data_IF_377356126304
#
_entry.id   IF_377356126304
#
_cell.length_a   1.000
_cell.length_b   1.000
_cell.length_c   1.000
_cell.angle_alpha   90.00
_cell.angle_beta   90.00
_cell.angle_gamma   90.00
#
_symmetry.space_group_name_H-M   'P 1'
#
loop_
_entity.id
_entity.type
_entity.pdbx_description
1 polymer ?
#
# COMPACT_ATOMS: atom_id res chain seq x y z
N UNK A 1 3.37 -10.66 -6.87
CA UNK A 1 3.39 -9.38 -7.77
C UNK A 1 2.14 -9.30 -8.55
N UNK A 2 1.85 -8.12 -8.90
CA UNK A 2 0.66 -7.90 -9.83
C UNK A 2 0.85 -6.82 -10.24
N UNK A 3 0.22 -6.72 -11.31
CA UNK A 3 0.47 -5.23 -12.18
C UNK A 3 -1.51 -4.66 -12.38
N UNK A 4 -2.06 -3.80 -11.74
CA UNK A 4 -3.03 -3.19 -11.74
C UNK A 4 -3.19 -2.57 -13.41
N UNK A 5 -4.34 -2.82 -14.47
CA UNK A 5 -4.74 -2.23 -15.43
C UNK A 5 -6.05 -1.36 -15.19
N UNK A 6 -5.97 -0.11 -15.63
CA UNK A 6 -7.24 0.54 -15.44
C UNK A 6 -7.78 0.98 -16.55
N UNK A 7 -8.65 1.28 -17.18
CA UNK A 7 -8.92 2.03 -18.41
C UNK A 7 -8.67 1.09 -19.36
N UNK A 8 -9.27 -0.02 -19.72
CA UNK A 8 -9.11 -1.39 -20.92
C UNK A 8 -10.41 -1.34 -21.39
N UNK A 9 -11.14 -1.45 -20.35
CA UNK A 9 -12.87 -1.64 -20.94
C UNK A 9 -13.16 -0.60 -22.05
N UNK A 10 -13.66 -1.54 -22.45
CA UNK A 10 -15.13 0.08 -23.77
C UNK A 10 -15.82 0.44 -22.77
N UNK A 11 -16.01 1.97 -23.11
CA UNK A 11 -16.76 2.91 -22.20
C UNK A 11 -16.40 3.27 -20.76
N UNK A 12 -14.78 3.20 -20.69
CA UNK A 12 -14.41 3.50 -19.20
C UNK A 12 -14.58 4.83 -18.92
N UNK A 13 -14.76 5.81 -19.91
CA UNK A 13 -14.46 7.70 -19.79
C UNK A 13 -15.60 7.52 -19.78
N UNK A 14 -17.11 6.83 -19.60
CA UNK A 14 -18.49 7.44 -19.94
C UNK A 14 -19.24 6.24 -19.09
N UNK A 15 -20.50 7.01 -19.18
CA UNK A 15 -21.55 6.03 -18.28
C UNK A 15 -21.76 5.03 -18.95
N UNK A 16 -21.41 4.25 -20.04
CA UNK A 16 -21.68 3.29 -20.55
C UNK A 16 -20.56 2.18 -20.89
N UNK A 17 -19.81 2.25 -19.91
CA UNK A 17 -19.19 1.17 -19.52
C UNK A 17 -19.20 -0.38 -19.49
N UNK A 18 -18.62 -1.15 -20.41
CA UNK A 18 -18.70 -2.88 -20.44
C UNK A 18 -17.52 -3.42 -20.29
N UNK A 19 -17.77 -3.77 -18.82
CA UNK A 19 -16.49 -4.93 -18.44
C UNK A 19 -16.77 -6.67 -19.27
N UNK A 20 -16.77 -6.57 -20.20
CA UNK A 20 -17.11 -7.92 -20.70
C UNK A 20 -16.25 -7.93 -22.46
N UNK A 21 -15.63 -6.77 -22.85
CA UNK A 21 -15.30 -5.90 -23.93
C UNK A 21 -14.13 -4.88 -23.44
N UNK A 22 -13.42 -5.73 -23.79
CA UNK A 22 -11.99 -4.74 -24.14
C UNK A 22 -12.24 -3.48 -25.23
N UNK A 23 -11.10 -2.57 -25.31
CA UNK A 23 -10.67 -1.72 -26.29
C UNK A 23 -10.14 -2.82 -27.14
N UNK A 24 -10.09 -2.59 -28.58
CA UNK A 24 -9.43 -3.03 -29.72
C UNK A 24 -8.03 -3.31 -29.64
N UNK A 25 -7.58 -2.39 -29.13
CA UNK A 25 -5.95 -2.08 -29.02
C UNK A 25 -5.49 -3.00 -27.72
N UNK A 26 -6.94 -4.14 -26.96
CA UNK A 26 -6.36 -4.37 -25.63
C UNK A 26 -6.43 -5.73 -25.76
N UNK A 27 -5.47 -6.67 -25.79
CA UNK A 27 -5.96 -8.20 -25.71
C UNK A 27 -5.73 -8.57 -24.73
N UNK A 28 -6.91 -8.56 -23.82
CA UNK A 28 -6.87 -9.32 -22.62
C UNK A 28 -5.78 -10.76 -22.10
N UNK A 29 -6.07 -11.60 -23.20
CA UNK A 29 -5.71 -12.90 -23.36
C UNK A 29 -4.33 -12.72 -23.49
N UNK A 30 -3.68 -12.28 -24.77
CA UNK A 30 -2.47 -11.75 -24.62
C UNK A 30 -1.42 -11.39 -23.24
N UNK A 31 -2.12 -10.58 -22.99
CA UNK A 31 -1.43 -9.14 -21.24
C UNK A 31 -1.19 -10.39 -20.17
N UNK A 32 -3.00 -11.32 -20.35
CA UNK A 32 -2.58 -12.52 -18.81
C UNK A 32 -1.71 -13.41 -19.27
N UNK A 33 -1.82 -14.16 -20.58
CA UNK A 33 -0.63 -15.10 -20.71
C UNK A 33 1.01 -15.06 -20.58
N UNK A 34 1.09 -13.30 -21.08
CA UNK A 34 2.68 -12.72 -21.06
C UNK A 34 2.85 -12.41 -19.28
N UNK A 35 1.82 -11.97 -18.51
CA UNK A 35 2.30 -11.57 -17.10
C UNK A 35 2.24 -13.16 -16.38
N UNK A 36 1.41 -13.87 -16.43
CA UNK A 36 2.13 -15.35 -16.25
C UNK A 36 3.04 -15.86 -16.24
N UNK A 37 3.37 -15.85 -17.66
CA UNK A 37 4.85 -16.70 -18.16
C UNK A 37 6.03 -15.56 -17.42
N UNK A 38 5.89 -14.25 -16.75
CA UNK A 38 6.83 -13.56 -15.79
C UNK A 38 6.35 -14.19 -14.62
N UNK A 39 5.74 -14.43 -14.08
CA UNK A 39 5.43 -14.79 -12.51
C UNK A 39 4.72 -13.45 -12.14
N UNK A 40 3.61 -12.65 -12.75
CA UNK A 40 3.32 -11.42 -12.51
C UNK A 40 1.69 -12.04 -12.44
N UNK A 41 0.89 -11.63 -12.05
CA UNK A 41 -1.00 -11.66 -12.12
C UNK A 41 -1.25 -10.41 -12.74
N UNK A 42 -2.38 -10.10 -13.77
CA UNK A 42 -3.15 -9.04 -13.70
C UNK A 42 -4.21 -8.28 -12.51
N UNK A 43 -3.96 -7.50 -12.19
CA UNK A 43 -5.21 -7.22 -11.33
C UNK A 43 -5.96 -6.01 -12.46
N UNK A 44 -7.43 -7.24 -11.93
CA UNK A 44 -8.20 -6.25 -12.79
C UNK A 44 -8.85 -4.77 -12.17
N UNK A 45 -9.72 -4.10 -12.91
CA UNK A 45 -10.40 -2.54 -12.30
C UNK A 45 -11.35 -2.50 -13.14
N UNK A 46 -12.95 -2.58 -12.38
CA UNK A 46 -13.98 -1.95 -12.35
C UNK A 46 -14.58 -0.97 -11.90
N UNK A 47 -14.22 0.33 -13.11
CA UNK A 47 -14.47 1.72 -12.49
C UNK A 47 -16.43 1.78 -13.22
N UNK A 48 -16.99 2.06 -12.10
CA UNK A 48 -18.37 2.30 -12.79
C UNK A 48 -18.92 3.69 -12.67
N UNK A 49 -18.57 4.29 -12.41
CA UNK A 49 -18.48 5.96 -12.19
C UNK A 49 -19.65 6.15 -11.12
N UNK A 50 -20.00 5.11 -10.30
CA UNK A 50 -21.48 5.22 -9.00
C UNK A 50 -22.84 4.52 -9.92
N UNK A 51 -22.67 3.89 -11.10
CA UNK A 51 -23.80 3.39 -11.69
C UNK A 51 -23.80 1.70 -11.63
N UNK A 52 -24.11 1.94 -10.27
CA UNK A 52 -24.01 0.55 -9.86
C UNK A 52 -25.65 -0.51 -10.51
N UNK A 53 -26.54 0.19 -11.29
CA UNK A 53 -27.52 -0.42 -11.37
C UNK A 53 -27.02 -1.60 -12.82
N UNK A 54 -26.42 -0.43 -13.54
CA UNK A 54 -25.30 -0.97 -14.89
C UNK A 54 -24.75 -2.13 -14.91
N UNK A 55 -23.64 -2.07 -13.88
CA UNK A 55 -22.39 -2.49 -13.01
C UNK A 55 -23.36 -4.13 -12.60
N UNK A 56 -24.53 -4.14 -11.68
CA UNK A 56 -24.94 -5.29 -11.45
C UNK A 56 -25.60 -5.88 -12.36
N UNK A 57 -25.94 -5.74 -13.61
CA UNK A 57 -26.61 -6.08 -14.74
C UNK A 57 -25.76 -7.06 -15.20
N UNK A 58 -24.32 -6.66 -15.29
CA UNK A 58 -23.06 -7.61 -16.26
C UNK A 58 -22.29 -7.92 -15.05
N UNK A 59 -22.72 -7.85 -13.85
CA UNK A 59 -21.42 -7.84 -13.03
C UNK A 59 -21.03 -9.81 -12.80
N UNK A 60 -21.81 -10.41 -12.94
CA UNK A 60 -21.57 -12.06 -13.44
C UNK A 60 -20.88 -12.48 -14.63
N UNK A 61 -21.13 -11.81 -15.75
CA UNK A 61 -20.32 -11.51 -16.83
C UNK A 61 -18.79 -11.09 -16.60
N UNK A 62 -18.87 -10.24 -15.87
CA UNK A 62 -17.50 -9.34 -16.01
C UNK A 62 -16.47 -10.25 -15.22
N UNK A 63 -17.05 -10.56 -13.80
CA UNK A 63 -16.20 -11.48 -12.90
C UNK A 63 -16.06 -13.06 -13.67
N UNK A 64 -16.65 -13.24 -14.59
CA UNK A 64 -16.77 -14.65 -15.56
C UNK A 64 -15.44 -14.48 -16.64
N UNK A 65 -15.76 -13.16 -16.83
CA UNK A 65 -14.30 -12.77 -18.30
C UNK A 65 -13.35 -12.81 -17.22
N UNK A 66 -12.80 -12.11 -16.13
CA UNK A 66 -11.37 -12.62 -15.40
C UNK A 66 -11.35 -13.44 -14.96
N UNK A 67 -12.39 -14.70 -14.01
CA UNK A 67 -11.78 -15.76 -13.93
C UNK A 67 -11.06 -16.68 -15.27
N UNK A 68 -11.97 -16.44 -16.38
CA UNK A 68 -11.53 -17.18 -17.65
C UNK A 68 -10.00 -17.01 -17.64
N UNK A 69 -9.90 -15.51 -17.76
CA UNK A 69 -8.45 -15.09 -17.86
C UNK A 69 -7.40 -15.11 -17.00
N UNK A 70 -7.80 -15.81 -15.64
CA UNK A 70 -7.26 -16.14 -14.35
C UNK A 70 -6.51 -15.03 -13.84
N UNK A 71 -7.41 -14.13 -14.15
CA UNK A 71 -7.64 -12.53 -12.76
C UNK A 71 -7.86 -12.99 -11.86
N UNK A 72 -7.39 -12.93 -10.80
CA UNK A 72 -7.79 -13.28 -9.45
C UNK A 72 -7.60 -12.08 -8.39
N UNK A 73 -7.36 -10.74 -8.70
CA UNK A 73 -7.81 -10.04 -7.81
C UNK A 73 -8.70 -8.75 -8.41
N UNK A 74 -9.66 -7.84 -8.15
CA UNK A 74 -10.58 -7.10 -9.06
C UNK A 74 -9.98 -5.77 -7.69
N UNK A 75 -9.87 -4.54 -8.26
CA UNK A 75 -10.31 -3.29 -7.83
C UNK A 75 -11.60 -2.73 -8.21
N UNK A 76 -12.13 -2.35 -7.75
CA UNK A 76 -13.89 -1.98 -7.59
C UNK A 76 -13.89 -0.22 -7.27
N UNK A 77 -14.46 0.21 -8.08
CA UNK A 77 -14.30 2.10 -8.23
C UNK A 77 -15.88 2.23 -8.26
N UNK A 78 -16.23 3.37 -7.93
CA UNK A 78 -17.54 4.06 -7.69
C UNK A 78 -17.28 5.57 -7.99
N UNK A 79 -16.48 6.33 -8.78
CA UNK A 79 -16.25 7.49 -8.95
C UNK A 79 -17.49 8.49 -8.89
N UNK A 80 -17.89 8.97 -8.13
CA UNK A 80 -18.86 10.27 -8.07
C UNK A 80 -19.53 10.52 -6.48
N UNK A 81 -20.82 11.36 -6.92
CA UNK A 81 -21.24 11.94 -5.13
C UNK A 81 -21.91 10.93 -4.83
N UNK A 82 -22.68 10.21 -5.99
CA UNK A 82 -24.05 9.71 -5.66
C UNK A 82 -24.01 8.38 -6.42
N UNK A 83 -24.50 7.53 -5.61
CA UNK A 83 -24.99 5.77 -6.44
C UNK A 83 -26.41 6.04 -7.32
N UNK A 84 -26.28 5.50 -8.78
CA UNK A 84 -27.24 5.77 -9.61
C UNK A 84 -27.83 7.35 -9.59
N UNK A 85 -26.53 8.39 -9.29
CA UNK A 85 -27.46 9.67 -9.42
C UNK A 85 -28.23 10.19 -8.37
N UNK A 86 -28.62 8.95 -7.45
CA UNK A 86 -29.50 9.51 -5.93
C UNK A 86 -29.63 8.64 -5.03
N UNK A 87 -28.41 7.73 -4.99
CA UNK A 87 -28.32 7.10 -3.54
C UNK A 87 -26.74 7.59 -3.08
N UNK A 88 -26.56 7.55 -1.53
CA UNK A 88 -25.67 8.13 -0.93
C UNK A 88 -24.46 6.49 -0.77
N UNK A 89 -23.38 6.80 -1.23
CA UNK A 89 -22.15 5.10 -0.82
C UNK A 89 -22.69 4.58 0.72
N UNK A 90 -23.09 5.71 1.47
CA UNK A 90 -23.62 5.01 3.02
C UNK A 90 -24.73 4.63 2.61
N UNK A 91 -25.62 4.62 1.87
CA UNK A 91 -27.16 4.37 2.20
C UNK A 91 -27.88 2.43 1.91
N UNK A 92 -28.56 1.90 2.05
CA UNK A 92 -28.83 0.68 2.24
C UNK A 92 -28.62 0.07 0.92
N UNK A 93 -28.77 0.78 0.55
CA UNK A 93 -28.55 0.63 -1.71
C UNK A 93 -27.44 0.41 -1.63
N UNK A 94 -26.27 1.62 -1.37
CA UNK A 94 -24.59 0.90 -1.22
C UNK A 94 -24.10 0.12 -0.50
N UNK A 95 -24.60 0.05 0.77
CA UNK A 95 -24.09 -1.52 1.27
C UNK A 95 -24.39 -2.45 1.17
N UNK A 96 -25.51 -2.74 0.28
CA UNK A 96 -26.27 -4.13 -0.03
C UNK A 96 -25.45 -4.29 -1.48
N UNK A 97 -24.86 -3.45 -2.47
CA UNK A 97 -24.45 -3.64 -3.23
C UNK A 97 -22.82 -4.06 -3.11
N UNK A 98 -22.48 -3.32 -2.24
CA UNK A 98 -20.99 -3.71 -1.95
C UNK A 98 -20.58 -5.12 -1.51
N UNK A 99 -21.53 -5.35 -0.60
CA UNK A 99 -21.96 -6.93 -0.40
C UNK A 99 -22.17 -7.95 -1.12
N UNK A 100 -23.12 -7.58 -2.36
CA UNK A 100 -23.29 -7.94 -3.44
C UNK A 100 -22.03 -8.93 -4.33
N UNK A 101 -21.23 -7.38 -4.25
CA UNK A 101 -19.99 -7.66 -5.31
C UNK A 101 -19.20 -8.99 -4.77
N UNK A 102 -18.58 -7.99 -2.85
CA UNK A 102 -18.13 -9.22 -2.14
C UNK A 102 -18.27 -10.68 -1.78
N UNK A 103 -19.36 -10.65 -2.23
CA UNK A 103 -20.51 -12.33 -1.75
C UNK A 103 -20.00 -12.73 -3.56
N UNK A 104 -20.52 -12.47 -4.57
CA UNK A 104 -20.09 -12.99 -5.53
C UNK A 104 -18.89 -13.02 -6.05
N UNK A 105 -17.96 -12.38 -5.83
CA UNK A 105 -16.46 -12.50 -5.92
C UNK A 105 -15.90 -13.41 -5.35
N UNK A 106 -16.36 -13.57 -3.66
CA UNK A 106 -16.23 -14.88 -3.46
C UNK A 106 -15.91 -16.16 -3.73
N UNK A 107 -17.74 -16.55 -4.33
CA UNK A 107 -17.98 -17.80 -5.46
C UNK A 107 -17.11 -17.57 -6.79
N UNK A 108 -16.17 -16.61 -7.34
CA UNK A 108 -15.45 -17.11 -8.43
C UNK A 108 -14.10 -16.93 -8.26
N UNK A 109 -13.82 -16.99 -6.44
CA UNK A 109 -12.64 -16.83 -5.87
C UNK A 109 -11.57 -16.11 -6.06
N UNK A 110 -12.06 -14.79 -6.46
CA UNK A 110 -11.38 -13.47 -6.45
C UNK A 110 -11.31 -12.37 -5.45
N UNK A 111 -10.25 -11.96 -5.33
CA UNK A 111 -10.07 -11.34 -3.91
C UNK A 111 -10.75 -9.68 -4.77
N UNK A 112 -11.19 -8.78 -3.63
CA UNK A 112 -11.65 -7.59 -3.69
C UNK A 112 -10.44 -6.65 -3.28
N UNK A 113 -10.04 -5.27 -4.05
CA UNK A 113 -9.80 -3.94 -3.43
C UNK A 113 -10.99 -3.23 -3.80
N UNK A 114 -11.83 -2.48 -2.57
CA UNK A 114 -12.60 -1.74 -2.84
C UNK A 114 -12.74 -0.46 -2.65
N UNK A 115 -12.70 0.25 -3.53
CA UNK A 115 -12.72 1.86 -3.46
C UNK A 115 -14.16 2.53 -3.41
N UNK A 116 -14.20 3.64 -2.88
CA UNK A 116 -15.32 4.41 -2.32
C UNK A 116 -16.12 3.85 -1.27
N UNK A 117 -16.11 3.14 -0.66
CA UNK A 117 -16.59 2.51 0.48
C UNK A 117 -17.26 2.78 1.56
N UNK A 118 -17.80 2.15 2.27
CA UNK A 118 -18.38 2.65 3.69
C UNK A 118 -17.20 2.29 4.67
N UNK A 119 -17.09 3.13 5.56
CA UNK A 119 -16.04 2.65 6.55
C UNK A 119 -16.47 1.33 7.31
N UNK A 120 -15.39 0.28 7.57
CA UNK A 120 -15.29 -0.58 7.50
C UNK A 120 -15.83 -1.71 8.94
N UNK A 121 -16.91 -2.15 8.69
CA UNK A 121 -17.65 -2.99 10.14
C UNK A 121 -16.87 -3.90 10.36
N UNK A 122 -15.60 -5.10 9.74
CA UNK A 122 -15.62 -6.46 10.19
C UNK A 122 -15.97 -7.29 9.37
N UNK A 123 -16.60 -7.04 7.85
CA UNK A 123 -16.87 -7.76 6.58
C UNK A 123 -15.51 -8.61 6.64
N UNK A 124 -14.46 -7.97 6.26
CA UNK A 124 -13.58 -8.84 5.56
C UNK A 124 -13.05 -10.42 6.30
N UNK A 125 -13.79 -10.08 7.47
CA UNK A 125 -13.65 -11.61 8.60
C UNK A 125 -14.49 -12.54 8.52
N UNK A 126 -15.65 -12.26 7.66
CA UNK A 126 -16.75 -13.07 7.41
C UNK A 126 -16.83 -13.56 5.83
N UNK A 127 -15.85 -12.31 4.94
CA UNK A 127 -15.50 -12.85 2.97
C UNK A 127 -14.16 -12.59 3.49
N UNK A 128 -13.11 -13.34 3.48
CA UNK A 128 -11.93 -13.08 3.53
C UNK A 128 -10.92 -12.46 2.06
N UNK A 129 -11.83 -12.74 1.05
CA UNK A 129 -11.70 -12.04 -0.01
C UNK A 129 -11.85 -10.40 -0.42
N UNK A 130 -12.44 -10.15 0.34
CA UNK A 130 -12.28 -8.59 0.95
C UNK A 130 -11.02 -8.26 1.50
N UNK A 131 -10.14 -8.03 0.45
CA UNK A 131 -8.54 -7.55 1.11
C UNK A 131 -7.96 -6.21 1.61
N UNK A 132 -8.57 -5.74 1.03
CA UNK A 132 -8.20 -3.73 1.52
C UNK A 132 -9.65 -3.16 0.77
N UNK A 133 -9.83 -1.69 1.66
CA UNK A 133 -10.70 -0.99 1.22
C UNK A 133 -10.15 0.30 0.77
N UNK A 134 -10.43 1.54 0.14
CA UNK A 134 -10.16 2.61 0.37
C UNK A 134 -10.57 3.45 1.61
N UNK A 135 -11.66 3.73 1.72
CA UNK A 135 -12.59 4.62 2.67
C UNK A 135 -11.71 5.72 3.69
N UNK A 136 -10.25 6.44 2.61
CA UNK A 136 -9.70 7.07 3.17
C UNK A 136 -9.28 8.52 2.09
N UNK A 137 -8.93 9.22 2.71
CA UNK A 137 -8.38 10.28 1.19
C UNK A 137 -6.78 9.74 1.17
N UNK A 138 -6.86 8.54 0.07
CA UNK A 138 -5.47 8.27 -0.60
C UNK A 138 -4.62 8.85 -1.35
N UNK A 139 -3.50 8.30 -1.30
CA UNK A 139 -2.28 9.13 -1.99
C UNK A 139 -2.78 9.34 -3.16
N UNK A 140 -3.50 9.23 -4.26
CA UNK A 140 -4.34 9.63 -5.56
C UNK A 140 -4.69 11.06 -5.49
N UNK A 141 -4.71 11.47 -3.96
CA UNK A 141 -5.12 12.87 -3.99
C UNK A 141 -3.79 13.64 -4.14
N UNK A 142 -3.14 13.33 -4.20
CA UNK A 142 -2.08 13.88 -4.36
C UNK A 142 -1.70 14.37 -5.94
N UNK A 143 -2.20 13.67 -6.58
CA UNK A 143 -2.39 14.14 -8.70
C UNK A 143 -2.97 14.94 -8.60
N UNK A 144 -4.68 14.87 -7.89
CA UNK A 144 -5.60 16.25 -8.81
C UNK A 144 -5.90 17.20 -7.65
N UNK A 145 -5.45 17.11 -6.35
CA UNK A 145 -6.15 17.62 -5.34
C UNK A 145 -5.84 18.95 -5.32
N UNK A 146 -6.67 20.18 -5.96
CA UNK A 146 -6.66 22.15 -6.49
C UNK A 146 -5.71 22.74 -5.05
N UNK A 147 -5.85 22.03 -3.43
CA UNK A 147 -5.29 22.53 -2.11
C UNK A 147 -3.87 21.62 -1.91
N UNK A 148 -3.19 21.17 -3.40
CA UNK A 148 -2.08 21.08 -3.08
C UNK A 148 -1.54 19.57 -2.24
N UNK A 149 -2.36 18.56 -2.22
CA UNK A 149 -2.57 17.19 -1.81
C UNK A 149 -2.68 16.81 -0.47
N UNK A 150 -2.35 16.10 0.07
CA UNK A 150 -2.31 15.26 1.57
C UNK A 150 -1.02 16.23 2.30
N UNK A 151 -1.39 16.93 3.14
CA UNK A 151 -0.70 17.31 4.08
C UNK A 151 0.41 16.44 5.23
N UNK A 152 1.57 16.63 5.63
CA UNK A 152 1.95 15.40 6.50
C UNK A 152 1.94 15.02 7.19
N UNK A 153 0.97 15.95 7.62
CA UNK A 153 0.45 15.17 9.23
C UNK A 153 -0.87 14.30 8.94
N UNK A 154 -1.18 14.29 7.70
CA UNK A 154 -2.51 13.24 7.13
C UNK A 154 -2.63 11.93 7.65
N UNK A 155 -0.67 11.49 7.23
CA UNK A 155 -0.49 10.11 7.10
C UNK A 155 0.34 9.77 8.87
N UNK A 156 0.43 10.81 10.25
CA UNK A 156 -0.23 10.12 11.35
C UNK A 156 -1.19 9.96 11.94
N UNK A 157 -2.41 10.48 11.14
CA UNK A 157 -3.51 10.22 11.78
C UNK A 157 -4.36 9.15 11.28
N UNK A 158 -4.18 8.87 10.15
CA UNK A 158 -5.40 7.70 9.75
C UNK A 158 -4.72 6.07 10.37
N UNK A 159 -3.28 6.27 10.15
CA UNK A 159 -3.07 4.90 11.38
C UNK A 159 -4.15 4.81 12.66
N UNK A 160 -4.47 5.94 13.41
CA UNK A 160 -4.97 5.81 14.84
C UNK A 160 -6.69 6.21 14.32
N UNK A 161 -7.16 6.00 13.03
CA UNK A 161 -8.60 6.46 12.84
C UNK A 161 -8.77 5.27 11.69
N UNK A 162 -8.81 5.80 10.55
CA UNK A 162 -9.50 4.57 9.31
C UNK A 162 -8.85 3.47 9.56
N UNK A 163 -7.29 3.15 9.95
CA UNK A 163 -6.52 2.27 10.51
C UNK A 163 -6.74 0.98 11.21
N UNK A 164 -7.60 1.57 12.51
CA UNK A 164 -8.20 0.94 12.87
C UNK A 164 -9.51 0.04 12.91
N UNK A 165 -10.21 0.43 11.39
CA UNK A 165 -11.48 -0.14 11.22
C UNK A 165 -10.98 -1.50 10.33
N UNK A 166 -9.69 -1.59 9.62
CA UNK A 166 -9.01 -2.87 9.37
C UNK A 166 -7.92 -2.37 7.92
N UNK A 167 -7.90 -2.94 6.89
CA UNK A 167 -7.38 -2.96 5.94
C UNK A 167 -7.28 -1.79 5.05
N UNK A 168 -6.19 -1.08 4.84
CA UNK A 168 -6.65 0.60 4.19
C UNK A 168 -5.75 0.26 2.72
N UNK A 169 -6.21 0.41 1.42
CA UNK A 169 -5.80 1.07 0.37
C UNK A 169 -6.00 2.51 0.29
N UNK A 170 -4.41 2.93 0.45
CA UNK A 170 -4.15 4.07 0.53
C UNK A 170 -2.60 4.64 -0.65
N UNK A 171 -2.30 3.42 -0.81
CA UNK A 171 -1.34 3.61 -2.30
C UNK A 171 -0.13 4.36 -2.06
N UNK A 172 0.64 3.60 -1.01
CA UNK A 172 2.03 4.78 -0.88
C UNK A 172 2.98 4.29 -2.16
N UNK A 173 4.15 4.82 -1.80
CA UNK A 173 5.32 4.59 -2.78
C UNK A 173 5.77 5.37 -3.89
N UNK A 174 5.07 6.58 -4.03
CA UNK A 174 5.56 7.38 -5.17
C UNK A 174 6.59 8.26 -4.68
N UNK A 175 7.51 7.65 -5.93
CA UNK A 175 8.95 8.54 -5.69
C UNK A 175 8.86 9.25 -6.70
N UNK A 176 8.31 9.91 -7.59
CA UNK A 176 8.05 11.40 -8.44
C UNK A 176 7.08 12.09 -8.03
N UNK A 177 8.10 13.03 -7.26
CA UNK A 177 6.78 14.13 -6.25
C UNK A 177 6.22 15.34 -7.00
N UNK A 178 7.06 16.02 -7.93
CA UNK A 178 6.38 16.73 -8.58
C UNK A 178 5.01 16.31 -9.90
N UNK A 179 3.53 16.78 -10.16
CA UNK A 179 3.18 16.60 -11.01
C UNK A 179 3.33 17.82 -12.15
N UNK A 180 3.59 17.52 -12.97
CA UNK A 180 3.61 18.63 -14.68
C UNK A 180 2.41 19.06 -14.80
N UNK A 181 1.26 17.82 -14.81
CA UNK A 181 0.18 18.66 -15.21
C UNK A 181 -0.86 19.44 -14.15
N UNK A 182 -0.40 19.42 -12.77
CA UNK A 182 -0.95 20.46 -12.07
C UNK A 182 -0.04 20.65 -11.19
N UNK A 183 0.78 21.56 -11.20
CA UNK A 183 1.86 22.19 -10.90
C UNK A 183 2.25 22.39 -9.20
N UNK A 184 0.92 22.58 -9.09
CA UNK A 184 0.42 23.08 -7.37
C UNK A 184 -0.05 21.75 -6.34
N UNK A 185 -0.20 20.54 -7.32
CA UNK A 185 -0.61 19.19 -6.29
C UNK A 185 0.80 18.93 -6.41
N UNK A 186 1.31 17.95 -5.71
CA UNK A 186 2.73 17.19 -5.55
C UNK A 186 2.13 16.31 -4.04
N UNK A 187 2.99 15.39 -4.17
CA UNK A 187 3.45 14.36 -2.80
C UNK A 187 4.12 15.19 -1.92
N UNK A 188 3.35 15.40 -0.69
CA UNK A 188 3.70 16.39 0.27
C UNK A 188 4.84 15.62 1.53
N UNK A 189 6.01 14.53 0.93
CA UNK A 189 6.57 13.60 1.83
C UNK A 189 8.20 13.38 0.81
N UNK A 190 8.91 13.55 2.17
CA UNK A 190 10.03 12.45 1.65
C UNK A 190 10.06 11.09 1.15
N UNK A 191 11.19 11.22 0.48
CA UNK A 191 11.62 9.67 -0.25
C UNK A 191 11.06 8.34 0.81
N UNK A 192 12.06 8.95 2.00
CA UNK A 192 11.84 7.90 3.18
C UNK A 192 10.88 7.74 3.89
N UNK A 193 9.89 8.81 3.80
CA UNK A 193 8.81 8.35 4.27
C UNK A 193 7.88 7.42 3.61
N UNK A 194 7.81 7.70 2.37
CA UNK A 194 6.91 6.70 1.16
C UNK A 194 7.12 5.52 1.59
N UNK A 195 8.77 4.91 1.33
CA UNK A 195 9.55 3.76 2.08
C UNK A 195 8.21 3.44 3.66
N UNK A 196 8.49 3.87 4.40
CA UNK A 196 7.98 3.85 5.85
C UNK A 196 6.61 3.26 5.64
N UNK A 197 6.01 4.37 4.90
CA UNK A 197 4.75 4.26 4.90
C UNK A 197 3.95 2.93 4.54
N UNK A 198 4.74 1.71 3.56
CA UNK A 198 4.71 0.74 3.15
C UNK A 198 4.29 0.04 4.90
N UNK A 199 5.30 -0.02 5.45
CA UNK A 199 5.33 -0.71 7.13
C UNK A 199 4.12 -0.04 7.97
N UNK A 200 4.23 1.19 8.06
CA UNK A 200 2.78 2.10 8.47
C UNK A 200 1.39 1.81 8.77
N UNK A 201 1.39 1.72 7.08
CA UNK A 201 -0.24 1.87 6.66
C UNK A 201 -0.43 0.24 6.02
N UNK A 202 -1.64 -0.55 6.86
CA UNK A 202 -1.53 -1.94 7.07
C UNK A 202 -2.31 -2.27 6.09
N UNK A 203 -2.06 -2.94 4.93
CA UNK A 203 -3.09 -3.49 4.07
C UNK A 203 -2.27 -4.74 3.66
N UNK A 204 -3.15 -6.16 3.45
CA UNK A 204 -2.49 -7.17 2.93
C UNK A 204 -2.17 -7.19 1.21
N UNK A 205 -2.96 -6.43 0.64
CA UNK A 205 -2.71 -6.13 -0.50
C UNK A 205 -2.52 -4.55 -0.92
N UNK A 206 -0.88 -4.26 -0.62
CA UNK A 206 -0.72 -3.34 -0.83
C UNK A 206 -0.04 -2.60 -1.65
N UNK A 207 -0.87 -1.83 -2.70
CA UNK A 207 -0.15 -0.98 -3.68
C UNK A 207 0.80 -0.14 -3.54
N UNK A 208 1.61 0.45 -4.64
CA UNK A 208 2.62 1.31 -5.02
C UNK A 208 1.87 1.96 -6.47
N UNK A 209 2.69 2.98 -6.18
CA UNK A 209 1.81 4.60 -7.10
C UNK A 209 2.80 4.84 -7.65
N UNK A 210 3.33 4.45 -8.74
CA UNK A 210 4.63 5.05 -9.26
C UNK A 210 4.72 4.42 -10.70
N UNK A 211 5.31 5.15 -11.71
CA UNK A 211 5.86 4.05 -12.92
C UNK A 211 7.05 3.83 -12.33
N UNK A 212 6.75 2.64 -13.67
CA UNK A 212 7.48 1.38 -13.33
C UNK A 212 9.16 2.13 -13.38
N UNK A 213 9.43 3.25 -14.73
CA UNK A 213 10.95 4.24 -14.87
C UNK A 213 11.21 5.05 -13.23
N UNK A 214 10.21 5.15 -12.69
CA UNK A 214 10.94 5.77 -11.38
C UNK A 214 11.79 4.99 -10.21
N UNK A 215 11.12 3.75 -10.40
CA UNK A 215 11.50 2.81 -9.42
C UNK A 215 12.63 2.49 -10.16
N UNK A 216 13.32 2.16 -11.27
CA UNK A 216 14.09 1.67 -12.25
C UNK A 216 15.20 3.03 -11.64
N UNK A 217 14.97 3.93 -11.51
CA UNK A 217 15.88 5.11 -11.37
C UNK A 217 16.60 4.64 -10.15
N UNK A 218 15.55 4.37 -9.19
CA UNK A 218 16.09 4.56 -7.44
C UNK A 218 15.71 2.83 -6.91
N UNK A 219 16.98 2.02 -7.47
CA UNK A 219 16.47 0.50 -7.68
C UNK A 219 17.04 0.29 -5.88
N UNK A 220 17.67 0.87 -5.28
CA UNK A 220 18.26 0.61 -3.81
C UNK A 220 16.94 1.07 -2.90
N UNK A 221 16.34 2.55 -2.91
CA UNK A 221 15.62 2.47 -2.43
C UNK A 221 14.09 1.66 -2.47
N UNK A 222 13.29 1.62 -3.72
CA UNK A 222 12.52 0.38 -4.36
C UNK A 222 12.89 -0.61 -3.22
N UNK A 223 14.09 -1.23 -3.45
CA UNK A 223 14.40 -2.49 -2.70
C UNK A 223 13.61 -3.08 -1.69
N UNK A 224 13.06 -1.62 -0.95
CA UNK A 224 12.61 -1.76 0.46
C UNK A 224 11.00 -1.88 0.46
N UNK A 225 10.43 -0.98 -0.53
CA UNK A 225 9.24 -1.20 -0.82
C UNK A 225 9.03 -3.27 -1.71
N UNK A 226 9.71 -3.80 -2.26
CA UNK A 226 9.35 -4.97 -2.85
C UNK A 226 10.11 -6.34 -1.53
N UNK A 227 10.87 -6.13 -0.48
CA UNK A 227 11.37 -6.84 0.09
C UNK A 227 10.08 -6.94 1.30
N UNK A 228 9.29 -5.87 1.43
CA UNK A 228 8.36 -5.43 2.45
C UNK A 228 7.30 -6.38 2.57
N UNK A 229 7.24 -7.72 3.42
CA UNK A 229 5.63 -8.40 3.06
C UNK A 229 4.28 -7.67 3.64
N UNK A 230 3.28 -8.08 3.27
CA UNK A 230 2.29 -7.67 3.56
C UNK A 230 1.30 -8.41 4.34
N UNK A 231 2.06 -9.70 4.93
CA UNK A 231 1.40 -10.36 6.26
C UNK A 231 2.55 -10.35 7.17
N UNK A 232 1.74 -10.22 8.36
CA UNK A 232 2.90 -10.05 9.54
C UNK A 232 2.13 -11.02 10.75
N UNK A 233 3.32 -11.48 11.60
CA UNK A 233 2.70 -12.29 12.75
C UNK A 233 2.40 -11.40 14.20
N UNK A 234 3.00 -10.16 14.28
CA UNK A 234 3.26 -9.44 15.33
C UNK A 234 3.00 -7.87 14.55
N UNK A 235 2.65 -7.05 15.65
CA UNK A 235 2.73 -5.66 15.59
C UNK A 235 2.83 -5.17 16.76
N UNK A 236 3.72 -3.81 16.47
CA UNK A 236 3.92 -2.69 18.14
C UNK A 236 3.99 -1.87 17.83
N UNK A 237 3.86 -0.86 18.43
CA UNK A 237 3.98 0.53 18.38
C UNK A 237 4.65 0.95 19.44
N UNK A 238 5.92 1.24 19.25
CA UNK A 238 7.03 1.67 19.95
C UNK A 238 6.58 3.24 20.72
N UNK A 239 6.36 3.91 19.63
CA UNK A 239 6.45 5.39 19.71
C UNK A 239 5.06 6.25 18.78
N UNK A 240 4.44 6.56 19.44
CA UNK A 240 3.21 7.34 18.75
C UNK A 240 3.03 9.02 19.08
N UNK A 241 2.52 10.00 18.78
CA UNK A 241 1.72 10.59 19.16
C UNK A 241 0.75 10.84 18.03
N UNK A 242 -0.82 11.16 17.80
CA UNK A 242 -1.39 11.24 17.20
C UNK A 242 -1.03 12.68 16.11
N UNK A 243 -1.31 12.47 15.25
CA UNK A 243 -1.24 14.08 14.14
C UNK A 243 0.15 14.62 14.39
N UNK A 244 1.35 13.69 15.03
CA UNK A 244 2.65 14.27 15.43
C UNK A 244 3.69 13.26 14.51
N UNK A 245 3.55 12.10 15.08
CA UNK A 245 4.68 11.52 14.87
C UNK A 245 4.19 9.59 15.12
N UNK A 246 4.24 8.78 14.14
CA UNK A 246 4.25 7.14 14.65
C UNK A 246 5.35 6.68 13.88
N UNK A 247 6.09 5.31 15.05
CA UNK A 247 6.70 4.21 14.89
C UNK A 247 6.43 3.07 15.12
N UNK A 248 6.07 2.50 14.33
CA UNK A 248 5.08 0.69 13.84
C UNK A 248 6.47 -0.01 13.41
N UNK A 249 6.70 -1.20 14.46
CA UNK A 249 7.46 -2.16 14.41
C UNK A 249 6.65 -3.55 13.87
N UNK A 250 6.80 -4.13 12.75
CA UNK A 250 6.09 -5.45 12.54
C UNK A 250 6.91 -6.20 12.44
N UNK A 251 6.94 -7.95 12.60
CA UNK A 251 7.39 -9.39 12.35
C UNK A 251 6.84 -9.70 10.98
N UNK A 252 7.48 -10.13 10.82
CA UNK A 252 7.07 -11.03 9.33
C UNK A 252 6.23 -12.27 9.56
N UNK A 253 5.54 -12.64 9.26
CA UNK A 253 4.69 -14.00 9.17
C UNK A 253 5.94 -15.19 8.38
N UNK A 254 6.18 -16.31 9.29
CA UNK A 254 7.02 -17.66 8.99
C UNK A 254 8.24 -17.47 9.94
N UNK A 255 9.33 -18.59 9.34
CA UNK A 255 10.44 -18.69 10.13
C UNK A 255 11.47 -17.83 9.60
N UNK A 256 11.29 -16.81 9.01
CA UNK A 256 12.75 -15.72 8.48
C UNK A 256 13.52 -14.87 9.99
N UNK A 257 12.28 -14.65 11.05
CA UNK A 257 12.33 -14.25 11.85
C UNK A 257 12.79 -12.31 11.85
N UNK A 258 12.26 -11.63 10.33
CA UNK A 258 12.47 -10.83 10.11
C UNK A 258 11.49 -9.46 10.65
N UNK A 259 12.05 -8.31 10.90
CA UNK A 259 11.22 -7.33 11.26
C UNK A 259 11.32 -6.12 10.11
N UNK A 260 9.94 -5.48 10.31
CA UNK A 260 9.86 -4.52 9.15
C UNK A 260 9.47 -3.13 10.40
N UNK A 261 10.45 -2.17 10.49
CA UNK A 261 9.96 -1.06 10.98
C UNK A 261 9.66 0.36 10.40
N UNK A 262 9.14 1.18 10.24
CA UNK A 262 8.38 2.31 9.63
C UNK A 262 8.26 3.53 10.63
N UNK A 263 8.91 4.71 10.48
CA UNK A 263 8.86 5.50 11.47
C UNK A 263 8.38 7.13 10.77
N UNK A 264 7.39 7.46 11.16
CA UNK A 264 7.13 8.88 10.21
C UNK A 264 6.66 10.31 11.04
N UNK A 265 7.20 11.37 10.07
CA UNK A 265 6.82 12.53 11.20
C UNK A 265 5.84 13.16 10.09
N UNK A 266 5.24 14.53 11.36
CA UNK A 266 4.68 15.25 10.83
C UNK A 266 5.56 16.44 9.82
N UNK A 267 5.10 17.64 9.38
CA UNK A 267 5.17 19.00 9.36
C UNK A 267 6.57 19.42 10.17
N UNK A 268 7.20 18.48 11.16
CA UNK A 268 8.17 18.98 11.94
C UNK A 268 9.43 17.84 11.99
N UNK A 269 10.34 18.11 11.95
CA UNK A 269 11.53 17.66 12.33
C UNK A 269 11.71 16.74 13.50
N UNK A 270 12.07 15.12 13.69
CA UNK A 270 11.70 14.83 14.99
C UNK A 270 13.46 13.98 15.31
N UNK A 271 13.99 13.90 16.44
CA UNK A 271 14.74 13.04 16.72
C UNK A 271 14.32 12.42 17.91
N UNK A 272 14.59 10.83 17.64
CA UNK A 272 13.91 9.95 19.10
C UNK A 272 15.04 8.94 19.66
N UNK A 273 14.62 7.56 20.10
CA UNK A 273 15.70 7.25 20.27
C UNK A 273 14.50 6.21 20.41
N UNK A 274 14.62 5.14 19.70
CA UNK A 274 13.63 3.59 19.09
C UNK A 274 14.72 2.37 20.05
N UNK A 275 14.54 1.87 21.24
CA UNK A 275 14.66 0.73 21.76
C UNK A 275 14.61 -0.47 21.04
N UNK A 276 15.04 -1.95 20.93
CA UNK A 276 14.87 -2.75 20.18
C UNK A 276 14.21 -3.66 21.50
N UNK A 277 14.33 -3.58 22.01
CA UNK A 277 13.23 -4.45 23.16
C UNK A 277 12.63 -5.74 23.17
N UNK A 278 12.24 -5.69 22.05
CA UNK A 278 10.98 -6.32 21.67
C UNK A 278 11.94 -7.64 20.81
N UNK A 279 13.20 -7.19 20.39
CA UNK A 279 13.89 -8.12 19.73
C UNK A 279 14.01 -9.49 20.04
N UNK A 280 14.33 -10.68 20.12
CA UNK A 280 14.65 -12.18 20.20
C UNK A 280 15.96 -12.10 21.33
N UNK A 281 15.51 -12.54 22.81
CA UNK A 281 17.32 -12.20 23.64
C UNK A 281 18.45 -12.96 23.16
N UNK A 282 19.02 -12.87 23.17
CA UNK A 282 20.70 -13.27 22.26
C UNK A 282 20.77 -13.52 20.73
N UNK A 283 19.75 -13.19 20.16
CA UNK A 283 20.13 -12.71 18.56
C UNK A 283 20.66 -11.94 18.12
N UNK A 284 21.82 -11.64 17.28
CA UNK A 284 21.67 -10.51 16.23
C UNK A 284 21.53 -10.22 15.12
N UNK A 285 21.10 -8.93 14.85
CA UNK A 285 20.26 -8.29 13.73
C UNK A 285 21.33 -7.88 13.02
N UNK A 286 21.09 -7.91 11.50
CA UNK A 286 21.89 -6.88 10.36
C UNK A 286 20.25 -6.21 10.31
N UNK A 287 20.89 -4.39 10.69
CA UNK A 287 19.49 -3.56 10.70
C UNK A 287 20.15 -3.11 9.30
N UNK A 288 18.92 -2.70 8.04
CA UNK A 288 19.96 -1.91 7.05
C UNK A 288 18.39 -0.57 7.38
N UNK A 289 18.94 0.56 7.02
CA UNK A 289 18.20 1.54 7.62
C UNK A 289 18.34 2.44 6.44
N UNK A 290 16.77 3.07 5.82
CA UNK A 290 16.25 4.25 4.85
C UNK A 290 15.59 5.23 5.74
N UNK A 291 17.18 5.96 5.55
CA UNK A 291 16.82 7.31 6.24
C UNK A 291 16.65 8.40 5.82
N UNK A 292 15.81 9.60 5.70
CA UNK A 292 16.06 11.23 5.19
C UNK A 292 17.47 11.14 5.36
N UNK A 293 18.00 11.70 4.06
CA UNK A 293 18.98 12.16 3.87
C UNK A 293 19.64 13.34 4.11
N UNK A 294 21.16 14.07 3.95
CA UNK A 294 21.13 15.68 4.72
C UNK A 294 20.06 16.71 3.88
N UNK A 295 19.76 17.47 5.06
CA UNK A 295 18.97 18.78 4.08
C UNK A 295 17.94 18.35 3.50
N UNK A 296 17.05 16.89 3.33
CA UNK A 296 15.52 16.51 3.32
C UNK A 296 14.65 17.57 4.08
N UNK A 297 13.39 17.99 3.16
CA UNK A 297 12.56 18.83 3.66
C UNK A 297 11.60 18.40 2.20
N UNK A 298 10.00 17.80 3.17
CA UNK A 298 9.33 17.66 2.13
C UNK A 298 9.30 18.84 0.87
N UNK A 299 9.24 19.92 1.24
CA UNK A 299 8.69 20.69 0.32
C UNK A 299 9.86 20.95 -0.59
N UNK A 300 10.99 21.19 -0.03
CA UNK A 300 11.76 22.08 -0.95
C UNK A 300 13.20 20.89 -1.58
N UNK A 301 13.67 20.06 -0.94
CA UNK A 301 14.11 18.81 -1.34
C UNK A 301 14.36 17.08 -0.49
N UNK A 302 12.74 17.22 -1.14
CA UNK A 302 12.18 15.88 -0.92
C UNK A 302 13.01 14.45 -0.69
N UNK A 303 13.78 14.06 -1.84
CA UNK A 303 14.06 13.32 -2.20
C UNK A 303 15.72 12.19 -1.80
N UNK A 304 16.62 13.08 -1.22
CA UNK A 304 17.59 12.77 -0.36
C UNK A 304 17.59 11.46 0.55
N UNK A 305 18.00 9.95 0.61
CA UNK A 305 17.36 9.16 0.95
C UNK A 305 19.03 8.41 1.43
N UNK A 306 19.65 8.12 2.96
CA UNK A 306 20.97 7.41 3.14
C UNK A 306 20.47 6.02 3.91
N UNK A 307 20.94 5.36 3.20
CA UNK A 307 21.33 3.51 3.03
C UNK A 307 22.26 3.04 4.15
N UNK A 308 22.09 2.71 5.12
CA UNK A 308 23.30 2.43 6.22
C UNK A 308 22.67 0.99 6.58
N UNK A 309 23.89 0.29 7.48
CA UNK A 309 23.95 -1.14 7.66
C UNK A 309 24.57 -0.78 9.12
N UNK A 310 23.99 -1.45 10.03
CA UNK A 310 24.80 -1.82 11.44
C UNK A 310 24.11 -3.02 12.32
N UNK A 311 25.00 -3.64 12.98
CA UNK A 311 24.26 -4.90 13.64
C UNK A 311 23.68 -4.12 15.06
N UNK A 312 22.57 -5.13 15.29
CA UNK A 312 21.85 -4.83 16.34
C UNK A 312 21.80 -5.92 17.41
N UNK A 313 21.06 -5.96 18.50
CA UNK A 313 20.20 -6.60 19.35
C UNK A 313 19.18 -6.04 20.08
N UNK A 314 18.59 -7.13 20.72
CA UNK A 314 17.42 -6.75 21.64
C UNK A 314 17.81 -5.52 22.67
N UNK A 315 19.21 -5.26 23.06
CA UNK A 315 19.76 -4.15 24.19
C UNK A 315 20.02 -2.73 23.29
N UNK A 316 20.19 -2.81 22.10
CA UNK A 316 20.35 -1.58 21.12
C UNK A 316 19.24 -0.56 21.36
N UNK A 317 19.59 0.80 20.97
CA UNK A 317 18.81 1.70 20.91
C UNK A 317 19.13 2.07 19.82
N UNK A 318 18.57 2.28 18.77
CA UNK A 318 18.48 3.24 17.43
C UNK A 318 18.27 4.73 17.64
N UNK A 319 18.78 5.41 16.92
CA UNK A 319 19.29 7.14 16.82
C UNK A 319 17.75 7.28 15.18
N UNK A 320 16.69 7.76 15.48
CA UNK A 320 15.99 7.85 14.36
C UNK A 320 15.72 9.54 14.26
N UNK A 321 16.32 9.91 13.20
CA UNK A 321 16.03 11.20 13.08
C UNK A 321 15.22 11.80 11.69
N UNK A 322 14.46 12.28 11.48
CA UNK A 322 13.61 12.57 10.27
C UNK A 322 13.44 14.23 9.86
N UNK A 323 13.69 14.25 8.83
CA UNK A 323 13.16 15.29 8.34
C UNK A 323 11.97 16.12 8.53
N UNK A 324 11.63 17.52 8.34
CA UNK A 324 10.15 17.61 7.87
C UNK A 324 8.99 16.60 7.16
N UNK A 325 8.20 16.70 7.57
CA UNK A 325 7.60 15.59 6.49
C UNK A 325 8.26 14.35 6.15
N UNK A 326 9.24 13.86 7.04
CA UNK A 326 10.03 12.67 6.58
C UNK A 326 9.55 11.44 7.51
N UNK A 327 10.32 10.19 6.99
CA UNK A 327 10.82 8.95 7.68
C UNK A 327 11.64 8.28 7.93
N UNK A 328 11.53 7.17 8.01
CA UNK A 328 12.81 5.77 8.42
C UNK A 328 12.12 4.61 7.79
N UNK A 329 12.69 4.29 7.18
CA UNK A 329 12.03 2.37 7.04
C UNK A 329 13.47 1.67 7.64
N UNK A 330 13.29 0.31 7.98
CA UNK A 330 14.62 -0.63 8.79
C UNK A 330 14.15 -1.83 8.77
N UNK A 331 14.80 -2.49 7.71
CA UNK A 331 14.68 -4.49 7.95
C UNK A 331 15.64 -4.77 9.29
N UNK A 332 15.50 -5.43 9.76
CA UNK A 332 15.95 -6.19 10.45
C UNK A 332 16.00 -7.48 10.44
N UNK A 333 16.95 -8.42 9.46
CA UNK A 333 17.29 -9.46 9.57
C UNK A 333 18.05 -10.32 10.63
N UNK A 334 17.80 -11.36 10.42
CA UNK A 334 18.68 -12.23 11.94
C UNK A 334 20.14 -12.59 11.43
N UNK A 335 20.63 -12.69 12.29
CA UNK A 335 22.51 -12.97 11.61
C UNK A 335 22.33 -14.56 11.90
N UNK A 336 22.57 -15.17 11.34
CA UNK A 336 23.50 -16.66 11.17
C UNK A 336 24.31 -16.55 12.25
N UNK A 337 23.99 -17.52 13.41
CA UNK A 337 25.54 -17.31 14.20
C UNK A 337 26.81 -18.32 13.14
N UNK A 338 27.79 -17.76 12.81
CA UNK A 338 28.54 -18.79 11.98
C UNK A 338 28.94 -19.10 12.80
N UNK A 339 29.08 -20.78 11.89
CA UNK A 339 29.30 -22.22 12.94
C UNK A 339 30.84 -21.82 13.59
N UNK A 340 30.64 -22.37 14.64
CA UNK A 340 31.69 -22.79 15.30
C UNK A 340 32.37 -23.47 14.31
N UNK A 341 33.73 -23.33 14.08
CA UNK A 341 34.70 -24.32 13.28
C UNK A 341 34.94 -25.08 14.47
N UNK A 342 34.64 -26.52 14.07
CA UNK A 342 34.79 -27.76 15.25
C UNK A 342 36.00 -28.33 14.44
N UNK A 343 37.20 -27.66 15.19
CA UNK A 343 38.39 -28.10 15.41
C UNK A 343 38.89 -29.79 15.71
N UNK A 344 37.80 -30.30 14.15
CA UNK A 344 38.62 -32.12 14.81
C UNK A 344 40.43 -31.73 14.47
N UNK A 345 40.33 -32.09 16.14
CA UNK A 345 41.95 -32.69 16.16
C UNK A 345 42.10 -34.09 15.93
N UNK A 346 43.39 -34.53 15.41
CA UNK A 346 42.94 -35.87 15.41
C UNK A 346 43.98 -36.46 16.22
#
# INVERSE_FOLDING_TARGET
QGVLIEGWNKGWDTYHFNFTEPYPDFDLKQITDYAASKGVTLIGHHETDGWVSDYENQLEAAFNLYKDHGVQIVKTGYVGKLLDGKERHSSQFGVRHYRKVIELAADKHIMIDNHEPVMPTGLQRTFPNLMTQEGVRGQEWDAWDKDGGNPPVHTTIIPFTRGLAGPMDFTPGTFRFENPVLPQTRVQTTLAKQLALSVVLYSPLQMASDEIENYERNPEPFSFITTCPTTWEQTIVPEAKIGEYVTIARKERGSSGRWFIGSITNEQPREMQLPLSFLDKGKRYKAVIYRDGDKADYRTNPYPVIIEEQEVTGESTLQIAQAPGGGTGIILSVLSSSGATSDIQK
#
